data_IF_742479606259
#
_entry.id   IF_742479606259
#
_cell.length_a   1.000
_cell.length_b   1.000
_cell.length_c   1.000
_cell.angle_alpha   90.00
_cell.angle_beta   90.00
_cell.angle_gamma   90.00
#
_symmetry.space_group_name_H-M   'P 1'
#
loop_
_entity.id
_entity.type
_entity.pdbx_description
1 polymer ?
#
# COMPACT_ATOMS: atom_id res chain seq x y z
N UNK A 1 69.92 28.55 1.47
CA UNK A 1 68.53 28.63 2.72
C UNK A 1 66.65 28.10 1.78
N UNK A 2 66.22 27.50 1.67
CA UNK A 2 65.28 27.40 0.86
C UNK A 2 64.07 27.27 1.29
N UNK A 3 62.96 28.51 1.59
CA UNK A 3 61.94 28.52 2.55
C UNK A 3 60.82 27.98 1.38
N UNK A 4 60.24 26.82 1.98
CA UNK A 4 59.03 26.13 1.65
C UNK A 4 57.88 26.16 2.57
N UNK A 5 57.20 27.00 1.66
CA UNK A 5 56.11 27.47 2.06
C UNK A 5 54.74 26.42 1.95
N UNK A 6 54.12 25.65 3.09
CA UNK A 6 53.17 24.77 2.82
C UNK A 6 51.60 25.86 2.54
N UNK A 7 50.78 25.10 1.86
CA UNK A 7 49.85 25.86 1.47
C UNK A 7 49.33 24.87 2.30
N UNK A 8 47.58 25.44 3.09
CA UNK A 8 46.82 24.99 3.98
C UNK A 8 46.23 24.15 2.97
N UNK A 9 45.76 22.49 2.97
CA UNK A 9 44.93 21.77 2.52
C UNK A 9 43.11 22.18 3.26
N UNK A 10 42.61 22.88 2.85
CA UNK A 10 41.42 23.15 3.21
C UNK A 10 40.47 21.80 2.80
N UNK A 11 40.20 21.14 3.88
CA UNK A 11 39.06 19.73 3.73
C UNK A 11 37.49 20.72 3.21
N UNK A 12 37.20 20.59 2.10
CA UNK A 12 35.73 21.28 2.01
C UNK A 12 35.42 19.72 2.40
N UNK A 13 34.24 19.56 3.07
CA UNK A 13 33.52 18.19 3.88
C UNK A 13 32.65 18.40 3.13
N UNK A 14 31.88 18.24 1.94
CA UNK A 14 30.78 17.97 1.71
C UNK A 14 29.36 17.11 2.14
N UNK A 15 28.25 18.62 3.20
CA UNK A 15 27.58 17.88 3.42
C UNK A 15 26.76 17.41 2.90
N UNK A 16 26.71 16.09 2.35
CA UNK A 16 25.75 15.23 1.61
C UNK A 16 24.03 15.37 2.35
N UNK A 17 23.38 16.53 2.34
CA UNK A 17 21.61 16.90 2.62
C UNK A 17 21.20 15.19 2.36
N UNK A 18 21.10 14.40 2.78
CA UNK A 18 20.26 13.18 2.53
C UNK A 18 18.36 13.53 2.45
N UNK A 19 18.45 13.51 1.12
CA UNK A 19 16.42 14.40 1.12
C UNK A 19 16.28 13.44 1.59
N UNK A 20 14.71 13.74 3.05
CA UNK A 20 14.36 12.59 3.26
C UNK A 20 13.16 12.70 2.33
N UNK A 21 12.90 11.58 1.33
CA UNK A 21 11.89 10.96 0.28
C UNK A 21 10.50 11.46 1.27
N UNK A 22 9.99 12.59 1.03
CA UNK A 22 8.49 12.38 1.07
C UNK A 22 7.21 12.10 0.81
N UNK A 23 6.12 11.52 1.51
CA UNK A 23 5.29 11.17 0.36
C UNK A 23 4.94 12.07 -0.86
N UNK A 24 4.10 11.08 -1.87
CA UNK A 24 3.93 11.44 -2.64
C UNK A 24 2.77 13.09 -2.48
N UNK A 25 2.70 13.90 -2.99
CA UNK A 25 1.61 14.52 -3.04
C UNK A 25 0.04 14.35 -2.75
N UNK A 26 -0.82 14.13 -2.13
CA UNK A 26 -2.13 14.05 -0.98
C UNK A 26 -1.56 12.58 -0.84
N UNK A 27 -1.00 11.75 -0.37
CA UNK A 27 -0.67 10.57 -0.15
C UNK A 27 -0.07 11.27 1.06
N UNK A 28 -0.12 10.25 2.40
CA UNK A 28 0.34 10.27 3.81
C UNK A 28 0.39 9.09 4.43
N UNK A 29 1.66 9.24 5.10
CA UNK A 29 1.71 7.78 6.44
C UNK A 29 1.12 7.46 7.49
N UNK A 30 0.34 6.70 7.74
CA UNK A 30 -0.54 6.07 8.85
C UNK A 30 0.02 4.90 9.17
N UNK A 31 -0.78 4.14 9.83
CA UNK A 31 -0.66 2.48 10.63
C UNK A 31 0.17 2.61 12.28
N UNK A 32 -0.34 1.16 12.69
CA UNK A 32 -0.13 1.42 14.10
C UNK A 32 1.59 1.83 14.45
N UNK A 33 2.45 1.54 13.09
CA UNK A 33 4.43 1.86 13.43
C UNK A 33 4.61 2.63 12.66
N UNK A 34 4.14 3.82 12.22
CA UNK A 34 4.15 4.59 10.92
C UNK A 34 5.64 5.84 11.25
N UNK A 35 5.75 5.30 12.27
CA UNK A 35 7.42 6.22 12.49
C UNK A 35 8.43 5.23 12.29
N UNK A 36 8.14 3.71 11.96
CA UNK A 36 9.15 2.50 12.28
C UNK A 36 9.09 2.18 10.08
N UNK A 37 8.42 3.75 9.63
CA UNK A 37 8.92 3.13 8.00
C UNK A 37 9.04 4.67 7.38
N UNK A 38 9.49 4.14 6.33
CA UNK A 38 9.87 5.51 5.22
C UNK A 38 8.98 4.96 4.34
N UNK A 39 8.43 6.26 3.56
CA UNK A 39 7.75 6.37 2.33
C UNK A 39 8.64 7.62 1.16
N UNK A 40 8.23 7.55 -0.29
CA UNK A 40 8.69 8.07 -1.08
C UNK A 40 8.28 8.05 -2.46
N UNK A 41 9.26 8.40 -3.49
CA UNK A 41 9.17 8.74 -4.97
C UNK A 41 10.20 8.12 -5.44
N UNK A 42 9.90 7.05 -5.98
CA UNK A 42 11.08 6.62 -6.60
C UNK A 42 10.43 6.72 -7.85
N UNK A 43 12.05 7.59 -8.48
CA UNK A 43 12.16 7.57 -10.23
C UNK A 43 13.07 6.23 -10.84
N UNK A 44 13.80 5.54 -10.46
CA UNK A 44 14.13 4.58 -10.47
C UNK A 44 13.53 2.81 -10.62
N UNK A 45 12.21 2.79 -9.45
CA UNK A 45 11.70 1.69 -9.40
C UNK A 45 10.50 1.90 -10.35
N UNK A 46 10.76 2.51 -11.39
CA UNK A 46 9.35 2.73 -12.31
C UNK A 46 8.84 1.94 -12.96
N UNK A 47 7.39 1.27 -13.35
CA UNK A 47 6.83 0.90 -14.15
C UNK A 47 6.77 1.96 -15.52
N UNK A 48 6.90 1.50 -16.90
CA UNK A 48 6.61 1.99 -17.88
C UNK A 48 7.02 3.77 -17.71
N UNK A 49 8.11 3.56 -17.28
CA UNK A 49 8.82 4.97 -17.11
C UNK A 49 7.96 5.59 -16.40
N UNK A 50 7.27 5.61 -15.50
CA UNK A 50 6.46 6.43 -14.71
C UNK A 50 7.42 6.17 -13.28
N UNK A 51 7.62 7.46 -12.26
CA UNK A 51 7.85 7.06 -10.96
C UNK A 51 7.11 6.43 -10.00
N UNK A 52 7.34 5.47 -9.33
CA UNK A 52 6.58 5.20 -7.85
C UNK A 52 6.74 5.29 -7.06
N UNK A 53 5.61 5.41 -6.03
CA UNK A 53 5.41 5.83 -4.61
C UNK A 53 6.10 4.32 -4.06
N UNK A 54 6.40 4.64 -2.70
CA UNK A 54 7.63 3.38 -2.02
C UNK A 54 6.83 3.77 -0.97
N UNK A 55 6.71 2.33 0.08
CA UNK A 55 7.06 2.26 1.41
C UNK A 55 7.73 1.32 2.09
N UNK A 56 8.84 1.57 2.96
CA UNK A 56 9.70 0.84 3.45
C UNK A 56 9.98 0.59 4.69
N UNK A 57 9.95 -0.46 5.31
CA UNK A 57 10.87 -0.58 6.98
C UNK A 57 11.94 0.06 7.19
N UNK A 58 12.21 1.04 8.19
CA UNK A 58 13.62 1.32 8.53
C UNK A 58 14.30 0.80 9.61
N UNK A 59 13.58 -0.80 10.15
CA UNK A 59 14.58 -1.48 11.37
C UNK A 59 14.30 -2.84 10.33
N UNK A 60 15.25 -3.57 11.38
CA UNK A 60 15.53 -5.10 10.94
C UNK A 60 14.31 -5.85 11.67
N UNK A 61 13.72 -5.23 12.93
CA UNK A 61 12.05 -6.12 13.10
C UNK A 61 11.12 -4.96 13.61
N UNK A 62 10.55 -5.25 12.95
CA UNK A 62 8.79 -4.54 13.34
C UNK A 62 7.19 -5.46 13.74
N UNK A 63 7.01 -5.27 14.53
CA UNK A 63 5.89 -6.02 15.25
C UNK A 63 4.32 -5.00 14.82
N UNK A 64 4.01 -5.16 13.75
CA UNK A 64 3.06 -4.16 13.35
C UNK A 64 3.40 -3.27 11.79
N UNK A 65 2.33 -2.90 11.05
CA UNK A 65 2.19 -2.10 10.10
C UNK A 65 2.66 -0.78 10.08
N UNK A 66 3.03 0.03 8.82
CA UNK A 66 2.88 1.03 7.83
C UNK A 66 1.89 1.15 6.79
N UNK A 67 1.47 2.16 6.54
CA UNK A 67 0.60 2.11 5.32
C UNK A 67 0.65 3.70 4.84
N UNK A 68 0.93 3.44 3.69
CA UNK A 68 0.79 5.19 2.62
C UNK A 68 -0.41 5.34 1.80
N UNK A 69 -1.23 6.15 2.06
CA UNK A 69 -2.69 6.22 2.52
C UNK A 69 -2.82 7.46 2.00
N UNK A 70 -4.34 7.58 1.03
CA UNK A 70 -5.02 8.54 0.97
C UNK A 70 -6.72 8.27 1.83
N UNK A 71 -7.39 9.55 1.57
CA UNK A 71 -8.66 9.37 2.12
C UNK A 71 -9.30 10.52 1.72
N UNK A 72 -10.66 10.34 1.65
CA UNK A 72 -11.66 11.19 1.04
C UNK A 72 -13.10 11.01 1.11
N UNK A 73 -13.92 12.12 0.85
CA UNK A 73 -15.53 11.84 1.61
C UNK A 73 -16.26 10.76 0.24
N UNK A 74 -17.16 10.20 1.08
CA UNK A 74 -17.54 9.13 0.26
C UNK A 74 -18.85 9.68 -0.88
N UNK A 75 -19.13 11.23 -0.62
CA UNK A 75 -20.19 12.03 -1.45
C UNK A 75 -20.57 11.22 -3.53
N UNK A 76 -19.88 11.29 -3.63
CA UNK A 76 -19.41 10.82 -5.10
C UNK A 76 -19.85 9.26 -5.78
N UNK A 77 -19.52 8.89 -4.78
CA UNK A 77 -19.28 6.98 -4.81
C UNK A 77 -20.55 6.46 -4.04
N UNK A 78 -21.80 7.26 -3.36
CA UNK A 78 -22.55 6.71 -2.93
C UNK A 78 -23.74 5.67 -3.47
N UNK A 79 -23.70 4.32 -3.02
CA UNK A 79 -24.73 3.20 -3.73
C UNK A 79 -23.81 2.75 -5.07
N UNK A 80 -22.62 2.94 -5.02
CA UNK A 80 -21.79 2.29 -6.37
C UNK A 80 -20.98 1.57 -5.86
N UNK A 81 -20.26 0.69 -6.46
CA UNK A 81 -18.91 -0.38 -6.56
C UNK A 81 -18.07 0.72 -6.84
N UNK A 82 -16.65 0.19 -5.73
CA UNK A 82 -15.40 1.06 -6.25
C UNK A 82 -14.15 -0.24 -6.76
N UNK A 83 -13.44 0.27 -7.32
CA UNK A 83 -12.61 -0.69 -7.26
C UNK A 83 -10.84 0.37 -6.94
N UNK A 84 -10.42 0.09 -6.04
CA UNK A 84 -8.43 0.42 -5.96
C UNK A 84 -7.76 -0.69 -6.50
N UNK A 85 -6.94 0.11 -7.86
CA UNK A 85 -6.26 -1.26 -8.15
C UNK A 85 -4.92 -0.40 -8.34
N UNK A 86 -3.92 -1.46 -8.70
CA UNK A 86 -2.14 -0.88 -9.16
C UNK A 86 -1.54 -1.94 -8.96
N UNK A 87 -0.14 -1.61 -9.61
CA UNK A 87 0.99 -2.16 -9.64
C UNK A 87 2.01 -2.16 -8.41
N UNK A 88 2.03 -3.75 -8.16
CA UNK A 88 2.89 -3.52 -6.89
C UNK A 88 4.12 -4.49 -7.12
N UNK A 89 5.23 -3.61 -6.41
CA UNK A 89 6.13 -4.98 -6.69
C UNK A 89 6.87 -5.18 -5.28
N UNK A 90 7.44 -6.11 -4.99
CA UNK A 90 7.77 -6.27 -3.43
C UNK A 90 9.50 -6.92 -3.52
N UNK A 91 10.09 -6.27 -2.01
CA UNK A 91 11.12 -7.05 -2.16
C UNK A 91 11.23 -6.79 -0.57
N UNK A 92 11.85 -8.71 0.22
CA UNK A 92 11.96 -8.83 1.01
C UNK A 92 10.59 -9.22 1.96
N UNK A 93 9.70 -8.72 1.93
CA UNK A 93 8.47 -8.85 2.30
C UNK A 93 8.10 -10.03 3.57
N UNK A 94 8.75 -9.91 4.41
CA UNK A 94 8.63 -10.96 5.45
C UNK A 94 7.17 -11.19 5.75
N UNK A 95 6.29 -10.77 6.53
CA UNK A 95 4.54 -10.90 6.84
C UNK A 95 3.56 -10.77 5.88
N UNK A 96 3.73 -9.55 5.30
CA UNK A 96 2.58 -9.13 4.54
C UNK A 96 2.55 -8.31 4.03
N UNK A 97 2.31 -7.72 2.74
CA UNK A 97 2.09 -6.34 2.03
C UNK A 97 0.72 -6.64 1.68
N UNK A 98 -0.16 -5.71 1.21
CA UNK A 98 -1.42 -5.54 0.15
C UNK A 98 -2.10 -3.84 -0.16
N UNK A 99 -2.23 -4.09 -1.14
CA UNK A 99 -3.77 -3.05 -1.37
C UNK A 99 -4.71 -3.25 -0.43
N UNK A 100 -5.57 -2.12 0.25
CA UNK A 100 -6.27 -1.91 0.95
C UNK A 100 -7.42 -0.82 0.88
N UNK A 101 -8.75 -1.08 1.31
CA UNK A 101 -9.54 -0.12 1.15
C UNK A 101 -10.72 -0.60 2.31
N UNK A 102 -11.33 0.75 2.50
CA UNK A 102 -11.71 0.82 4.06
C UNK A 102 -13.27 1.84 3.55
N UNK A 103 -14.73 1.48 3.50
CA UNK A 103 -15.37 2.55 3.58
C UNK A 103 -16.38 2.64 4.93
N UNK A 104 -16.26 4.30 5.60
CA UNK A 104 -17.18 4.04 7.13
C UNK A 104 -18.08 4.84 6.82
N UNK A 105 -19.12 4.39 7.54
CA UNK A 105 -20.13 5.42 8.14
C UNK A 105 -19.86 6.18 9.37
N UNK A 106 -19.99 7.33 9.58
CA UNK A 106 -19.70 8.04 10.68
C UNK A 106 -17.97 7.45 11.16
N UNK A 107 -18.14 6.80 12.81
CA UNK A 107 -16.92 5.92 13.20
C UNK A 107 -17.05 4.61 13.00
N UNK A 108 -18.10 4.11 12.07
CA UNK A 108 -18.11 2.35 11.85
C UNK A 108 -17.75 2.34 10.40
N UNK A 109 -16.89 1.13 10.61
CA UNK A 109 -16.33 0.50 9.42
C UNK A 109 -17.31 -0.69 8.55
N UNK A 110 -17.59 -0.43 7.60
CA UNK A 110 -19.23 -0.86 6.81
C UNK A 110 -18.72 -1.78 5.66
N UNK A 111 -17.37 -0.96 5.36
CA UNK A 111 -17.08 -2.45 4.35
C UNK A 111 -15.34 -2.16 4.78
N UNK A 112 -14.78 -3.27 4.13
CA UNK A 112 -13.21 -3.40 4.30
C UNK A 112 -12.55 -4.69 3.37
N UNK A 113 -11.46 -4.18 2.83
CA UNK A 113 -10.50 -5.28 2.47
C UNK A 113 -9.26 -5.19 2.59
N UNK A 114 -8.55 -6.18 3.45
CA UNK A 114 -6.84 -5.16 3.03
C UNK A 114 -6.13 -6.47 2.37
N UNK A 115 -6.16 -7.39 1.88
CA UNK A 115 -5.40 -8.76 0.72
C UNK A 115 -5.14 -9.37 1.85
N UNK A 116 -5.26 -9.56 3.66
CA UNK A 116 -5.05 -10.46 4.11
C UNK A 116 -5.04 -11.90 3.63
N UNK A 117 -6.31 -12.09 3.43
CA UNK A 117 -6.62 -13.44 2.85
C UNK A 117 -5.85 -13.75 0.96
N UNK A 118 -5.48 -12.92 0.52
CA UNK A 118 -4.36 -13.11 -0.87
C UNK A 118 -3.11 -12.28 -0.50
N UNK A 119 -2.49 -12.22 0.15
CA UNK A 119 -0.93 -11.44 0.47
C UNK A 119 -0.13 -11.46 -0.67
N UNK A 120 0.19 -10.18 -0.33
CA UNK A 120 2.11 -9.80 -1.07
C UNK A 120 3.04 -10.64 -0.12
N UNK A 121 3.87 -11.89 -0.33
CA UNK A 121 4.85 -12.02 0.49
C UNK A 121 5.98 -12.61 -0.38
N UNK A 122 7.61 -11.81 0.07
CA UNK A 122 8.79 -12.14 -0.04
C UNK A 122 9.55 -11.44 -1.37
N UNK A 123 9.88 -11.44 -2.28
CA UNK A 123 9.99 -10.74 -3.58
C UNK A 123 9.57 -10.76 -4.47
N UNK A 124 8.63 -10.07 -5.25
CA UNK A 124 8.38 -10.11 -6.72
C UNK A 124 8.28 -9.03 -7.65
N UNK A 125 8.31 -9.58 -8.84
CA UNK A 125 8.41 -8.49 -10.14
C UNK A 125 7.08 -7.15 -10.17
N UNK A 126 6.79 -6.75 -10.82
CA UNK A 126 5.51 -5.95 -10.78
C UNK A 126 3.84 -6.94 -11.32
N UNK A 127 3.36 -6.98 -10.57
CA UNK A 127 2.29 -7.66 -10.68
C UNK A 127 0.67 -6.52 -10.26
N UNK A 128 -0.50 -6.58 -11.05
CA UNK A 128 -1.65 -5.84 -10.62
C UNK A 128 -2.59 -5.66 -9.65
N UNK A 129 -2.68 -5.52 -8.49
CA UNK A 129 -3.61 -6.09 -7.39
C UNK A 129 -5.39 -5.15 -7.49
N UNK A 130 -6.01 -6.05 -7.01
CA UNK A 130 -7.41 -4.97 -6.99
C UNK A 130 -7.69 -4.97 -5.49
N UNK A 131 -8.55 -4.18 -4.70
CA UNK A 131 -9.91 -4.16 -4.28
C UNK A 131 -11.00 -3.51 -4.19
N UNK A 132 -12.03 -4.61 -4.29
CA UNK A 132 -13.56 -4.06 -5.04
C UNK A 132 -14.89 -4.03 -3.55
N UNK A 133 -15.50 -2.91 -3.42
CA UNK A 133 -16.28 -2.65 -2.29
C UNK A 133 -17.46 -1.86 -2.92
N UNK A 134 -18.13 -2.37 -2.17
CA UNK A 134 -19.47 -1.76 -2.18
C UNK A 134 -19.34 -0.63 -1.30
N UNK A 135 -20.05 0.76 -1.82
CA UNK A 135 -20.19 2.06 -1.27
C UNK A 135 -21.88 2.38 -0.97
N UNK A 136 -22.14 2.25 0.94
CA UNK A 136 -23.38 2.30 0.84
C UNK A 136 -23.92 3.62 0.71
N UNK A 137 -25.21 3.96 0.48
CA UNK A 137 -25.81 4.91 0.04
C UNK A 137 -25.24 6.20 1.63
N UNK A 138 -25.37 5.60 2.99
CA UNK A 138 -25.23 6.52 3.91
C UNK A 138 -23.44 6.28 4.62
N UNK A 139 -22.45 6.00 3.81
CA UNK A 139 -21.15 5.60 3.65
C UNK A 139 -20.78 7.61 3.62
N UNK A 140 -20.15 8.13 4.30
CA UNK A 140 -19.21 9.08 4.87
C UNK A 140 -17.62 9.38 4.55
N UNK A 141 -16.76 8.50 4.30
CA UNK A 141 -15.67 8.67 3.98
C UNK A 141 -14.90 6.97 3.60
N UNK A 142 -13.61 7.41 2.62
CA UNK A 142 -13.00 5.91 2.17
C UNK A 142 -12.21 5.75 2.10
N UNK A 143 -10.81 5.49 2.72
CA UNK A 143 -10.06 5.58 2.87
C UNK A 143 -8.97 3.98 1.84
N UNK A 144 -8.06 4.73 1.35
CA UNK A 144 -7.70 3.24 0.79
C UNK A 144 -5.56 3.74 0.58
N UNK A 145 -5.13 2.50 0.27
CA UNK A 145 -3.90 2.76 0.14
C UNK A 145 -2.85 1.35 -0.25
N UNK A 146 -1.72 1.69 0.30
CA UNK A 146 -0.77 0.10 0.40
C UNK A 146 -0.27 -0.06 1.45
N UNK A 147 -0.38 -1.03 2.01
CA UNK A 147 0.06 -1.76 3.95
C UNK A 147 1.53 -2.71 3.44
N UNK A 148 1.98 -2.29 4.48
CA UNK A 148 3.62 -3.19 4.64
C UNK A 148 3.37 -3.60 5.99
N UNK A 149 3.06 -4.75 6.38
CA UNK A 149 3.26 -5.33 7.76
C UNK A 149 4.77 -5.93 7.88
N UNK A 150 5.13 -5.67 8.77
CA UNK A 150 6.74 -6.38 9.45
C UNK A 150 7.62 -5.54 8.25
N UNK A 151 8.69 -6.46 8.06
CA UNK A 151 9.85 -6.09 7.35
C UNK A 151 9.56 -5.80 6.02
N UNK A 152 10.10 -5.13 5.24
CA UNK A 152 10.33 -5.26 3.60
C UNK A 152 9.99 -3.98 2.87
N UNK A 153 10.10 -4.24 1.26
CA UNK A 153 10.04 -3.04 0.55
C UNK A 153 8.82 -3.04 -0.05
N UNK A 154 7.59 -2.16 -0.84
CA UNK A 154 7.02 -2.38 -2.07
C UNK A 154 6.69 -0.82 -2.11
N UNK A 155 6.69 -1.15 -3.77
CA UNK A 155 6.44 0.01 -4.79
C UNK A 155 4.81 -0.32 -5.32
N UNK A 156 4.28 0.88 -5.38
CA UNK A 156 3.24 1.03 -5.82
C UNK A 156 3.05 2.20 -7.21
N UNK A 157 2.72 1.40 -8.20
CA UNK A 157 2.94 2.46 -9.48
C UNK A 157 1.25 2.46 -10.60
N UNK A 158 1.12 3.12 -11.07
CA UNK A 158 -0.11 3.53 -11.98
C UNK A 158 -1.35 3.30 -10.72
N UNK A 159 -1.50 3.76 -9.90
CA UNK A 159 -2.87 3.60 -8.63
C UNK A 159 -4.06 4.20 -10.11
N UNK A 160 -4.89 3.73 -9.80
CA UNK A 160 -6.60 3.55 -10.00
C UNK A 160 -7.27 3.88 -9.29
N UNK A 161 -8.49 4.56 -9.31
CA UNK A 161 -9.35 4.56 -8.34
C UNK A 161 -10.95 4.73 -9.01
N UNK A 162 -11.75 4.03 -9.73
CA UNK A 162 -13.00 3.91 -10.56
C UNK A 162 -14.49 3.43 -10.04
N UNK A 163 -15.08 3.70 -10.38
CA UNK A 163 -16.53 2.73 -10.01
C UNK A 163 -16.48 1.84 -11.28
N UNK A 164 -17.20 0.74 -10.88
CA UNK A 164 -17.13 -0.50 -11.65
C UNK A 164 -19.02 -1.15 -11.36
N UNK A 165 -19.08 -1.75 -12.24
CA UNK A 165 -20.36 -2.53 -12.45
C UNK A 165 -20.36 -3.08 -11.37
N UNK A 166 -21.60 -3.74 -11.05
CA UNK A 166 -22.26 -4.76 -9.80
C UNK A 166 -21.58 -5.93 -10.16
N UNK A 167 -21.65 -6.43 -11.63
CA UNK A 167 -21.35 -7.49 -12.07
C UNK A 167 -19.80 -8.18 -11.72
N UNK A 168 -18.55 -7.27 -11.08
CA UNK A 168 -17.52 -7.16 -11.01
C UNK A 168 -17.98 -8.10 -9.20
N UNK A 169 -17.17 -8.92 -8.77
CA UNK A 169 -17.43 -9.47 -7.58
C UNK A 169 -16.66 -8.17 -6.78
N UNK A 170 -16.84 -8.24 -5.52
CA UNK A 170 -16.19 -7.47 -4.30
C UNK A 170 -15.08 -8.59 -3.72
N UNK A 171 -14.07 -8.01 -3.36
CA UNK A 171 -12.56 -8.67 -2.93
C UNK A 171 -13.24 -8.58 -1.27
N UNK A 172 -13.38 -7.75 -0.53
CA UNK A 172 -13.44 -7.96 0.72
C UNK A 172 -15.11 -8.25 1.53
N UNK A 173 -14.99 -8.90 2.53
CA UNK A 173 -16.09 -9.82 3.40
C UNK A 173 -15.69 -11.14 2.94
N UNK A 174 -17.11 -11.66 3.98
CA UNK A 174 -17.21 -13.10 3.85
C UNK A 174 -17.70 -13.99 2.83
N UNK A 175 -17.03 -14.89 1.66
CA UNK A 175 -17.77 -15.28 1.04
C UNK A 175 -18.95 -15.50 1.46
N UNK A 176 -20.03 -14.92 0.45
CA UNK A 176 -21.44 -15.73 0.77
C UNK A 176 -22.02 -16.81 1.43
N UNK A 177 -22.39 -17.29 2.11
CA UNK A 177 -22.53 -18.59 2.63
C UNK A 177 -23.33 -19.78 1.33
N UNK A 178 -22.86 -20.67 0.84
CA UNK A 178 -23.46 -21.48 0.19
C UNK A 178 -25.13 -21.79 0.13
N UNK A 179 -25.85 -21.35 -0.66
CA UNK A 179 -27.01 -22.27 -1.02
C UNK A 179 -27.36 -23.63 -0.04
N UNK A 180 -26.35 -23.86 0.23
CA UNK A 180 -26.62 -25.41 0.76
C UNK A 180 -25.82 -26.26 0.89
N UNK A 181 -25.54 -27.35 1.91
CA UNK A 181 -24.63 -27.98 1.80
C UNK A 181 -23.90 -28.69 0.83
N UNK A 182 -22.94 -29.37 1.25
CA UNK A 182 -21.97 -30.09 0.37
C UNK A 182 -21.09 -31.00 0.39
N UNK A 183 -20.42 -31.53 -0.38
CA UNK A 183 -20.00 -33.06 0.05
C UNK A 183 -20.06 -33.90 1.40
N UNK A 184 -21.29 -33.72 1.42
CA UNK A 184 -21.88 -34.66 3.05
C UNK A 184 -21.60 -36.29 3.19
N UNK A 185 -20.88 -36.92 1.92
CA UNK A 185 -20.89 -38.33 1.91
C UNK A 185 -18.68 -38.19 1.86
N UNK A 186 -18.23 -37.09 2.05
CA UNK A 186 -16.93 -36.89 1.87
C UNK A 186 -16.14 -37.50 1.18
N UNK A 187 -16.94 -37.38 0.01
CA UNK A 187 -15.96 -38.21 -1.07
C UNK A 187 -15.26 -37.32 -1.88
N UNK A 188 -15.21 -36.04 -1.97
CA UNK A 188 -14.23 -34.63 -2.45
C UNK A 188 -13.10 -34.50 -1.42
N UNK A 189 -12.29 -34.72 -1.90
CA UNK A 189 -10.99 -34.11 -1.08
C UNK A 189 -10.14 -33.30 -1.99
N UNK A 190 -9.60 -32.37 -1.36
CA UNK A 190 -9.21 -31.00 -1.44
C UNK A 190 -7.59 -31.13 -2.14
#
# INVERSE_FOLDING_TARGET
MSNIRRLPFTFLMACSLVAQAAAPQGWFMAGNKPADYETGVDAQAGLNGRPSASLKSKKPAIEGFGTLMQEFKAEQYLGKRVRFSGFVKSEGVQNWAGLWMRVDKGKKTVAFDNMQSRPIKGTTGWQNYEVVLDVPQDATGIFFGILLDGIGSVWLNSANFEIVPTSIPTTGGEPPLPNGPKNLDFSEIR
#
